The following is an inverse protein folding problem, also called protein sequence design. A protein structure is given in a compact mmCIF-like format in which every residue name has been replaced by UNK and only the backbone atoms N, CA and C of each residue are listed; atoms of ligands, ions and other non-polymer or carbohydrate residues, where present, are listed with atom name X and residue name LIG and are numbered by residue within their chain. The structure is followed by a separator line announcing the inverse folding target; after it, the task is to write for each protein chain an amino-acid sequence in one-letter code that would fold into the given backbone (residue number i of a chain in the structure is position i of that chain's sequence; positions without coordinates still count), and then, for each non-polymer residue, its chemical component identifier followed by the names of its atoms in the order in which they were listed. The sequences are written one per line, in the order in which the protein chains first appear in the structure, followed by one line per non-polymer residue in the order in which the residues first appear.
data_IF_173210256037
#
_entry.id   IF_173210256037
#
_cell.length_a   1.000
_cell.length_b   1.000
_cell.length_c   1.000
_cell.angle_alpha   90.00
_cell.angle_beta   90.00
_cell.angle_gamma   90.00
#
_symmetry.space_group_name_H-M   'P 1'
#
loop_
_entity.id
_entity.type
_entity.pdbx_description
1 polymer ?
#
# COMPACT_ATOMS: atom_id res chain seq x y z
N UNK A 1 16.08 -59.01 28.96
CA UNK A 1 15.27 -58.80 28.16
C UNK A 1 14.84 -57.21 28.58
N UNK A 2 14.82 -56.51 27.50
CA UNK A 2 14.27 -55.15 27.09
C UNK A 2 15.05 -53.89 27.87
N UNK A 3 16.26 -53.63 27.66
CA UNK A 3 16.42 -52.21 27.18
C UNK A 3 15.59 -51.84 26.15
N UNK A 4 14.41 -50.70 26.55
CA UNK A 4 14.11 -50.23 25.05
C UNK A 4 12.93 -48.80 25.85
N UNK A 5 13.20 -48.24 25.29
CA UNK A 5 12.10 -46.72 25.22
C UNK A 5 11.95 -45.61 26.82
N UNK A 6 13.13 -45.07 26.63
CA UNK A 6 13.12 -43.88 27.25
C UNK A 6 13.28 -43.02 25.93
N UNK A 7 13.13 -43.13 25.19
CA UNK A 7 13.43 -42.38 23.92
C UNK A 7 12.84 -40.85 24.14
N UNK A 8 13.57 -39.92 24.59
CA UNK A 8 13.12 -38.44 24.80
C UNK A 8 12.65 -37.97 23.68
N UNK A 9 11.01 -38.02 23.20
CA UNK A 9 10.45 -37.20 22.59
C UNK A 9 10.90 -35.67 22.28
N UNK A 10 12.10 -35.25 22.60
CA UNK A 10 12.17 -33.61 21.97
C UNK A 10 12.15 -33.65 20.28
N UNK A 11 10.72 -33.16 20.62
CA UNK A 11 9.99 -32.70 19.68
C UNK A 11 11.26 -31.26 19.64
N UNK A 12 11.50 -31.26 18.36
CA UNK A 12 12.13 -30.13 18.02
C UNK A 12 11.28 -29.17 17.48
N UNK A 13 10.35 -28.24 19.04
CA UNK A 13 10.13 -27.05 19.17
C UNK A 13 11.08 -26.02 18.19
N UNK A 14 10.85 -26.02 17.27
CA UNK A 14 10.85 -24.86 16.05
C UNK A 14 11.05 -23.42 17.30
N UNK A 15 11.94 -23.12 17.55
CA UNK A 15 12.00 -21.88 18.45
C UNK A 15 11.94 -20.56 17.63
N UNK A 16 11.31 -20.63 16.75
CA UNK A 16 10.73 -19.10 16.08
C UNK A 16 9.43 -18.36 16.62
N UNK A 17 10.21 -17.35 17.22
CA UNK A 17 8.79 -16.48 18.36
C UNK A 17 8.15 -15.80 17.32
N UNK A 18 6.97 -15.41 17.52
CA UNK A 18 6.13 -15.23 16.66
C UNK A 18 6.64 -13.74 16.55
N UNK A 19 6.66 -13.04 17.42
CA UNK A 19 7.23 -11.72 17.38
C UNK A 19 8.39 -11.21 15.93
N UNK A 20 9.34 -12.65 15.83
CA UNK A 20 10.07 -11.82 14.77
C UNK A 20 9.36 -12.09 13.32
N UNK A 21 8.33 -12.76 13.51
CA UNK A 21 6.76 -12.81 12.33
C UNK A 21 6.78 -11.72 12.16
N UNK A 22 5.98 -10.89 13.17
CA UNK A 22 5.80 -9.44 13.38
C UNK A 22 6.89 -8.62 12.61
N UNK A 23 7.75 -8.46 12.68
CA UNK A 23 8.83 -7.68 12.37
C UNK A 23 8.96 -8.05 11.09
N UNK A 24 9.23 -8.98 10.92
CA UNK A 24 9.36 -9.46 9.28
C UNK A 24 8.32 -8.87 8.26
N UNK A 25 6.99 -8.85 8.94
CA UNK A 25 5.62 -8.92 8.28
C UNK A 25 5.92 -6.80 8.13
N UNK A 26 6.32 -6.23 9.08
CA UNK A 26 6.42 -4.93 8.94
C UNK A 26 7.49 -4.39 7.94
N UNK A 27 8.70 -5.51 7.87
CA UNK A 27 9.83 -4.85 7.44
C UNK A 27 9.83 -5.55 5.71
N UNK A 28 8.75 -6.48 5.03
CA UNK A 28 7.99 -6.62 4.40
C UNK A 28 7.47 -5.80 3.27
N UNK A 29 6.12 -5.74 4.34
CA UNK A 29 5.34 -4.15 4.04
C UNK A 29 6.16 -3.37 3.69
N UNK A 30 7.27 -2.87 4.50
CA UNK A 30 8.26 -1.49 3.87
C UNK A 30 8.71 -1.69 3.00
N UNK A 31 9.55 -3.14 2.56
CA UNK A 31 10.05 -3.45 1.42
C UNK A 31 9.05 -3.14 -0.18
N UNK A 32 8.49 -3.91 -0.04
CA UNK A 32 7.38 -3.95 -0.70
C UNK A 32 6.46 -2.64 -1.30
N UNK A 33 6.66 -1.95 -0.03
CA UNK A 33 6.36 -0.31 -0.45
C UNK A 33 7.10 0.66 -1.11
N UNK A 34 8.41 0.35 -0.79
CA UNK A 34 9.75 0.82 -1.75
C UNK A 34 9.47 0.28 -3.38
N UNK A 35 9.34 -1.01 -3.46
CA UNK A 35 9.12 -1.61 -4.36
C UNK A 35 7.66 -1.04 -5.40
N UNK A 36 6.69 -0.74 -4.81
CA UNK A 36 5.35 -0.45 -5.37
C UNK A 36 5.70 1.19 -5.57
N UNK A 37 6.16 1.88 -4.90
CA UNK A 37 6.14 3.62 -5.28
C UNK A 37 6.94 3.52 -6.51
N UNK A 38 8.05 2.85 -7.29
CA UNK A 38 8.73 2.86 -8.35
C UNK A 38 7.90 2.42 -9.83
N UNK A 39 6.77 1.76 -9.02
CA UNK A 39 5.93 1.34 -10.49
C UNK A 39 5.47 2.45 -11.41
N UNK A 40 5.66 2.42 -12.45
CA UNK A 40 4.96 3.16 -13.67
C UNK A 40 3.87 3.96 -13.40
N UNK A 41 3.67 5.41 -14.00
CA UNK A 41 2.20 5.89 -13.29
C UNK A 41 1.42 5.47 -14.10
N UNK A 42 1.24 4.41 -15.26
CA UNK A 42 0.28 3.90 -15.55
C UNK A 42 -0.32 3.16 -14.72
N UNK A 43 0.53 1.87 -14.04
CA UNK A 43 0.39 1.28 -12.83
C UNK A 43 0.05 1.25 -11.55
N UNK A 44 0.03 3.03 -11.41
CA UNK A 44 0.20 3.50 -10.44
C UNK A 44 -2.21 3.68 -10.33
N UNK A 45 -2.44 3.46 -11.51
CA UNK A 45 -3.84 3.32 -11.66
C UNK A 45 -4.62 2.98 -10.23
N UNK A 46 -5.67 4.06 -9.94
CA UNK A 46 -6.41 3.64 -8.94
C UNK A 46 -6.97 2.45 -8.88
N UNK A 47 -7.12 1.74 -7.51
CA UNK A 47 -7.98 0.18 -7.30
C UNK A 47 -6.19 -0.77 -7.56
N UNK A 48 -6.02 -0.97 -8.67
CA UNK A 48 -4.55 -1.49 -9.27
C UNK A 48 -3.66 -2.00 -7.93
N UNK A 49 -3.08 -1.17 -7.95
CA UNK A 49 -1.58 -1.01 -7.00
C UNK A 49 -2.38 -1.30 -5.68
N UNK A 50 -3.64 -1.07 -5.21
CA UNK A 50 -3.56 -1.11 -3.41
C UNK A 50 -4.10 -2.45 -3.36
N UNK A 51 -4.98 -3.34 -4.90
CA UNK A 51 -5.33 -4.18 -4.40
C UNK A 51 -4.33 -5.18 -4.76
N UNK A 52 -3.26 -5.32 -5.35
CA UNK A 52 -1.99 -6.07 -5.72
C UNK A 52 -1.15 -6.07 -4.32
N UNK A 53 -0.67 -4.63 -4.65
CA UNK A 53 -0.08 -4.82 -2.47
C UNK A 53 -0.89 -5.59 -1.27
N UNK A 54 -2.19 -5.23 -1.65
CA UNK A 54 -2.92 -6.03 -0.23
C UNK A 54 -2.54 -7.47 -0.93
N UNK A 55 -2.97 -7.76 -1.81
CA UNK A 55 -3.17 -9.59 -2.53
C UNK A 55 -1.74 -9.94 -1.81
N UNK A 56 0.04 -9.23 -2.12
CA UNK A 56 0.79 -9.57 -2.12
C UNK A 56 1.24 -9.45 -0.50
N UNK A 57 0.96 -8.78 0.32
CA UNK A 57 1.51 -8.91 1.64
C UNK A 57 0.41 -10.20 2.23
N UNK A 58 -0.89 -10.08 1.66
CA UNK A 58 -1.81 -11.62 2.43
C UNK A 58 -1.20 -12.79 1.89
N UNK A 59 -1.28 -12.88 0.57
CA UNK A 59 0.03 -14.48 -0.08
C UNK A 59 0.85 -14.40 0.83
N UNK A 60 2.04 -13.67 0.68
CA UNK A 60 3.25 -14.04 1.70
C UNK A 60 3.09 -13.36 2.97
N UNK A 61 2.51 -12.85 4.15
CA UNK A 61 2.21 -13.65 5.30
C UNK A 61 1.80 -14.58 5.78
N UNK A 62 1.04 -15.12 4.33
CA UNK A 62 0.17 -16.42 4.62
C UNK A 62 1.43 -17.69 4.71
N UNK A 63 2.13 -17.77 3.47
CA UNK A 63 2.80 -18.35 3.35
C UNK A 63 4.03 -18.69 4.40
N UNK A 64 4.50 -17.16 4.70
CA UNK A 64 5.67 -17.13 5.40
C UNK A 64 5.08 -17.73 7.35
N UNK A 65 4.18 -17.75 7.63
CA UNK A 65 3.00 -18.27 8.61
C UNK A 65 2.84 -19.21 8.74
N UNK A 66 2.47 -20.47 7.22
CA UNK A 66 2.66 -21.35 7.23
C UNK A 66 3.76 -22.49 6.98
N UNK A 67 5.11 -21.63 6.64
CA UNK A 67 5.91 -22.05 6.83
C UNK A 67 6.66 -22.35 8.09
N UNK A 68 6.40 -21.29 9.23
CA UNK A 68 6.84 -21.14 10.39
C UNK A 68 6.07 -22.23 11.27
N UNK A 69 5.05 -22.64 11.08
CA UNK A 69 4.16 -23.48 11.18
C UNK A 69 3.19 -23.04 13.24
N UNK A 70 3.44 -21.41 12.47
CA UNK A 70 2.26 -21.08 13.33
C UNK A 70 1.19 -21.12 14.05
N UNK A 71 1.13 -22.00 15.07
CA UNK A 71 -0.41 -22.10 15.02
C UNK A 71 -1.83 -21.34 14.94
N UNK A 72 -3.26 -21.46 15.03
CA UNK A 72 -4.60 -20.74 14.69
C UNK A 72 -4.04 -19.63 15.85
N UNK A 73 -4.06 -18.36 15.84
CA UNK A 73 -3.54 -17.27 16.40
C UNK A 73 -5.21 -16.46 16.15
N UNK A 74 -5.60 -15.75 17.69
CA UNK A 74 -6.45 -15.06 17.29
C UNK A 74 -6.50 -13.61 16.64
N UNK A 75 -7.85 -13.01 16.65
CA UNK A 75 -7.96 -11.77 16.00
C UNK A 75 -7.24 -10.55 15.40
N UNK A 76 -6.22 -10.80 16.65
CA UNK A 76 -5.07 -10.27 16.79
C UNK A 76 -4.55 -9.80 15.73
N UNK A 77 -3.97 -11.08 15.47
CA UNK A 77 -3.15 -11.30 13.81
C UNK A 77 -3.10 -10.74 12.88
N UNK A 78 -4.58 -11.01 12.88
CA UNK A 78 -5.02 -10.11 10.93
C UNK A 78 -5.33 -8.86 11.25
N UNK A 79 -5.59 -8.37 12.65
CA UNK A 79 -5.49 -7.07 12.97
C UNK A 79 -3.95 -6.43 12.45
N UNK A 80 -3.01 -6.77 13.12
CA UNK A 80 -1.88 -6.71 12.98
C UNK A 80 -1.71 -6.69 11.28
N UNK A 81 -2.00 -8.02 10.47
CA UNK A 81 -1.50 -8.12 9.30
C UNK A 81 -2.66 -6.56 8.37
N UNK A 82 -3.75 -6.02 9.23
CA UNK A 82 -4.05 -5.09 8.10
C UNK A 82 -3.65 -4.10 8.31
N UNK A 83 -3.06 -3.54 9.83
CA UNK A 83 -2.57 -2.50 10.25
C UNK A 83 -0.94 -2.23 9.90
N UNK A 84 -0.50 -3.24 9.20
CA UNK A 84 1.07 -3.72 8.29
C UNK A 84 0.85 -3.34 7.28
N UNK A 85 -0.43 -3.42 6.45
CA UNK A 85 -0.49 -3.48 4.93
C UNK A 85 -1.08 -2.02 5.38
N UNK A 86 -2.15 -1.60 6.21
CA UNK A 86 -2.47 0.06 5.68
C UNK A 86 -1.80 1.27 5.98
N UNK A 87 -0.26 0.87 6.71
CA UNK A 87 0.68 1.55 6.90
C UNK A 87 1.89 1.42 5.92
N UNK A 88 1.85 0.38 5.08
CA UNK A 88 2.70 -0.02 3.70
C UNK A 88 2.14 0.87 2.75
N UNK A 89 0.45 1.08 2.49
CA UNK A 89 -0.19 1.67 1.34
C UNK A 89 0.22 3.04 1.61
N UNK A 90 0.11 3.60 2.71
CA UNK A 90 0.05 5.05 3.35
C UNK A 90 1.61 5.12 3.08
N UNK A 91 2.65 4.73 3.30
CA UNK A 91 3.94 4.73 3.04
C UNK A 91 3.94 4.89 1.26
N UNK A 92 3.41 4.33 0.64
CA UNK A 92 3.53 3.92 -0.69
C UNK A 92 2.87 5.34 -1.32
N UNK A 93 2.08 5.56 -1.17
CA UNK A 93 1.36 6.87 -1.06
C UNK A 93 2.39 8.19 -0.77
N UNK A 94 2.77 8.05 0.28
CA UNK A 94 3.58 9.18 0.78
C UNK A 94 5.11 9.39 -0.29
N UNK A 95 5.44 8.21 -0.47
CA UNK A 95 6.88 7.98 -1.08
C UNK A 95 6.58 8.79 -3.20
N UNK A 96 5.06 8.16 -3.66
CA UNK A 96 5.16 8.75 -4.60
C UNK A 96 3.99 10.15 -4.86
N UNK A 97 4.21 10.82 -3.76
CA UNK A 97 3.41 12.20 -3.76
C UNK A 97 4.91 12.69 -3.59
N UNK A 98 6.11 12.54 -3.49
CA UNK A 98 7.30 13.13 -2.50
C UNK A 98 7.46 13.24 -4.40
N UNK A 99 7.90 11.92 -5.25
CA UNK A 99 8.02 12.14 -6.75
C UNK A 99 7.15 13.09 -7.50
N UNK A 100 6.21 12.72 -7.53
CA UNK A 100 4.92 13.73 -7.76
C UNK A 100 5.27 15.35 -7.87
N UNK A 101 5.73 15.56 -6.71
CA UNK A 101 5.91 16.75 -5.79
C UNK A 101 7.50 17.64 -6.37
N UNK A 102 7.95 16.27 -6.41
CA UNK A 102 9.81 16.77 -7.13
C UNK A 102 10.43 16.66 -8.46
N UNK A 103 8.75 16.09 -9.41
CA UNK A 103 8.57 16.55 -10.97
C UNK A 103 7.99 18.03 -10.98
N UNK A 104 7.01 18.04 -10.29
CA UNK A 104 6.32 19.85 -10.26
C UNK A 104 7.70 20.92 -10.12
N UNK A 105 8.38 20.79 -9.02
CA UNK A 105 9.77 21.14 -8.86
C UNK A 105 10.60 21.34 -10.21
N UNK A 106 10.97 20.40 -10.62
CA UNK A 106 11.79 20.03 -11.66
C UNK A 106 11.07 20.51 -12.93
N UNK A 107 9.93 20.73 -13.03
CA UNK A 107 9.33 21.47 -13.90
C UNK A 107 9.50 23.32 -14.07
N UNK A 108 9.23 23.38 -12.68
CA UNK A 108 8.92 24.93 -12.15
C UNK A 108 10.88 25.42 -12.44
N UNK A 109 11.59 24.76 -12.46
CA UNK A 109 13.07 24.97 -12.55
C UNK A 109 13.46 24.97 -14.23
N UNK A 110 12.53 24.82 -15.02
CA UNK A 110 13.07 24.75 -16.71
C UNK A 110 12.65 26.06 -17.10
N UNK A 111 13.76 26.71 -17.34
CA UNK A 111 13.68 27.52 -18.32
C UNK A 111 12.55 28.27 -18.94
N UNK A 112 12.16 27.45 -19.94
CA UNK A 112 10.91 27.29 -20.38
C UNK A 112 9.58 27.75 -19.83
N UNK A 113 9.69 26.95 -18.44
CA UNK A 113 8.47 27.19 -17.51
C UNK A 113 7.94 28.61 -17.13
N UNK A 114 9.60 29.04 -16.98
CA UNK A 114 9.43 30.32 -16.22
C UNK A 114 9.07 31.26 -17.00
N UNK A 115 9.57 31.27 -18.46
CA UNK A 115 9.46 31.97 -19.65
C UNK A 115 7.82 31.99 -19.75
N UNK A 116 6.83 30.80 -19.50
CA UNK A 116 5.48 31.05 -19.98
C UNK A 116 5.07 31.60 -18.58
N UNK A 117 5.64 31.13 -17.63
CA UNK A 117 4.46 31.49 -16.32
C UNK A 117 5.11 33.82 -16.28
N UNK A 118 6.00 33.89 -17.00
CA UNK A 118 6.01 35.40 -16.85
C UNK A 118 5.23 35.91 -18.00
N UNK A 119 4.99 35.23 -19.03
CA UNK A 119 3.93 35.31 -20.50
C UNK A 119 2.86 35.72 -19.77
N UNK A 120 2.26 34.83 -19.01
CA UNK A 120 0.66 34.62 -18.51
C UNK A 120 0.96 35.93 -17.32
N UNK A 121 1.86 35.79 -16.52
CA UNK A 121 1.58 36.99 -16.02
C UNK A 121 1.23 38.41 -16.13
N UNK A 122 1.71 38.99 -17.52
CA UNK A 122 1.93 39.66 -17.86
C UNK A 122 0.03 40.15 -18.65
N UNK A 123 0.26 38.70 -18.95
CA UNK A 123 -1.49 38.76 -19.33
C UNK A 123 -2.70 38.52 -18.84
N UNK A 124 -2.60 37.94 -17.27
CA UNK A 124 -3.31 37.63 -16.20
C UNK A 124 -4.36 39.10 -15.89
N UNK A 125 -3.45 40.52 -15.85
CA UNK A 125 -4.20 41.52 -15.22
C UNK A 125 -5.00 41.79 -16.19
N UNK A 126 -4.97 41.53 -17.75
CA UNK A 126 -6.11 41.49 -18.75
C UNK A 126 -7.20 40.76 -19.06
N UNK A 127 -6.62 39.62 -18.90
CA UNK A 127 -7.65 38.77 -19.42
C UNK A 127 -7.97 37.45 -17.89
N UNK A 128 -9.31 37.40 -17.96
CA UNK A 128 -9.79 36.03 -16.47
C UNK A 128 -9.11 35.06 -16.84
N UNK A 129 -9.17 34.26 -18.35
CA UNK A 129 -8.98 33.12 -18.80
C UNK A 129 -7.29 32.75 -18.42
N UNK A 130 -6.97 34.04 -19.05
CA UNK A 130 -5.07 33.71 -18.54
C UNK A 130 -4.29 34.29 -17.42
N UNK A 131 -5.64 34.49 -16.18
CA UNK A 131 -5.23 34.60 -14.72
C UNK A 131 -5.66 32.89 -14.39
N UNK A 132 -6.54 32.31 -15.10
CA UNK A 132 -6.65 31.28 -14.70
C UNK A 132 -5.47 30.14 -14.63
N UNK A 133 -5.09 30.56 -15.97
CA UNK A 133 -3.96 29.11 -16.37
C UNK A 133 -2.44 29.77 -15.75
N UNK A 134 -2.53 31.03 -15.02
CA UNK A 134 -1.37 31.50 -14.35
C UNK A 134 -1.53 31.20 -13.13
N UNK A 135 -2.39 30.73 -12.42
CA UNK A 135 -3.03 30.04 -11.34
C UNK A 135 -2.68 28.68 -11.33
N UNK A 136 -2.78 28.18 -12.37
CA UNK A 136 -2.74 26.70 -12.71
C UNK A 136 -1.16 26.17 -12.80
N UNK A 137 -0.12 26.98 -13.47
CA UNK A 137 0.97 27.67 -13.68
C UNK A 137 1.60 27.16 -12.29
N UNK A 138 1.52 27.90 -11.96
CA UNK A 138 2.06 28.82 -10.62
C UNK A 138 1.88 27.65 -9.07
N UNK A 139 0.80 26.57 -9.58
CA UNK A 139 0.11 25.75 -8.36
C UNK A 139 0.72 24.82 -8.73
N UNK A 140 2.02 24.16 -9.85
CA UNK A 140 3.13 23.11 -11.04
C UNK A 140 3.72 23.38 -9.71
N UNK A 141 4.18 24.42 -9.43
CA UNK A 141 5.39 24.49 -8.41
C UNK A 141 5.58 24.62 -6.61
N UNK A 142 3.85 24.20 -6.50
CA UNK A 142 4.00 23.90 -5.05
C UNK A 142 2.59 23.28 -4.83
N UNK A 143 3.13 21.83 -5.41
CA UNK A 143 2.12 20.50 -5.73
C UNK A 143 1.60 19.49 -4.12
N UNK A 144 0.41 20.16 -3.81
CA UNK A 144 0.07 19.08 -2.60
C UNK A 144 -0.27 17.85 -2.75
N UNK A 145 -0.48 17.50 -1.55
CA UNK A 145 -1.14 15.94 -1.69
C UNK A 145 -2.71 16.20 -2.20
N UNK A 146 -3.24 16.51 -2.24
CA UNK A 146 -4.81 16.74 -2.45
C UNK A 146 -4.88 16.85 -4.19
N UNK A 147 -3.92 17.79 -4.66
CA UNK A 147 -3.56 17.70 -5.98
C UNK A 147 -2.89 16.57 -6.71
N UNK A 148 -2.09 15.59 -5.74
CA UNK A 148 -1.55 14.30 -6.28
C UNK A 148 -2.82 13.50 -6.40
N UNK A 149 -3.99 13.22 -5.48
CA UNK A 149 -5.23 12.73 -5.27
C UNK A 149 -6.31 12.99 -6.47
N UNK A 150 -5.91 14.21 -6.61
CA UNK A 150 -7.28 14.52 -8.07
C UNK A 150 -6.30 14.54 -8.99
N UNK A 151 -4.90 14.40 -9.10
CA UNK A 151 -4.58 13.93 -10.58
C UNK A 151 -4.91 12.18 -10.58
N UNK A 152 -4.96 11.40 -9.77
CA UNK A 152 -5.12 10.24 -9.57
C UNK A 152 -6.29 9.68 -10.09
N UNK A 153 -7.63 10.43 -9.55
CA UNK A 153 -8.96 10.58 -9.86
C UNK A 153 -9.34 11.11 -11.10
N UNK A 154 -8.16 12.05 -11.87
CA UNK A 154 -9.16 13.11 -13.09
C UNK A 154 -9.39 12.17 -14.06
N UNK A 155 -8.58 10.88 -14.51
CA UNK A 155 -8.82 9.60 -15.89
C UNK A 155 -10.45 9.41 -14.99
N UNK A 156 -11.02 9.27 -13.82
CA UNK A 156 -12.54 9.16 -14.04
C UNK A 156 -13.08 10.62 -14.28
N UNK A 157 -13.10 11.60 -14.69
CA UNK A 157 -13.85 12.52 -14.57
C UNK A 157 -13.17 13.87 -13.59
N UNK A 158 -14.09 15.17 -13.71
CA UNK A 158 -13.99 16.01 -12.94
C UNK A 158 -14.83 15.96 -11.77
N UNK A 159 -13.89 15.67 -10.82
CA UNK A 159 -13.87 15.08 -9.23
C UNK A 159 -13.92 16.30 -8.22
N UNK A 160 -14.85 17.06 -7.33
CA UNK A 160 -14.13 17.56 -6.17
C UNK A 160 -13.33 16.89 -5.03
N UNK A 161 -12.35 17.89 -4.88
CA UNK A 161 -11.43 17.21 -3.71
C UNK A 161 -11.63 16.70 -2.51
N UNK A 162 -13.03 16.64 -2.07
CA UNK A 162 -13.45 15.58 -1.09
C UNK A 162 -13.77 14.41 -1.33
N UNK A 163 -14.41 14.39 -2.97
CA UNK A 163 -14.52 13.00 -3.52
C UNK A 163 -13.13 12.14 -3.73
N UNK A 164 -11.85 12.68 -4.36
CA UNK A 164 -10.71 12.55 -4.40
C UNK A 164 -10.35 11.61 -2.97
N UNK A 165 -10.10 12.63 -1.86
CA UNK A 165 -9.82 12.02 -1.00
C UNK A 165 -10.82 10.97 -0.35
N UNK A 166 -11.83 11.03 -0.26
CA UNK A 166 -12.96 9.28 -0.10
C UNK A 166 -12.60 8.29 -0.86
N UNK A 167 -12.32 8.47 -2.07
CA UNK A 167 -12.01 7.43 -2.87
C UNK A 167 -10.71 6.56 -2.69
N UNK A 168 -9.44 7.72 -2.29
CA UNK A 168 -7.98 7.23 -1.43
C UNK A 168 -8.53 6.60 -0.15
N UNK A 169 -9.18 7.04 0.66
CA UNK A 169 -9.19 6.26 2.34
C UNK A 169 -10.62 4.85 1.85
N UNK A 170 -10.96 5.10 0.97
CA UNK A 170 -11.84 3.48 0.47
C UNK A 170 -10.98 2.47 -0.32
N UNK A 171 -9.82 2.81 -1.25
CA UNK A 171 -8.87 2.16 -1.73
C UNK A 171 -7.99 1.32 -0.29
N UNK A 172 -7.13 2.02 0.24
CA UNK A 172 -6.66 2.01 1.48
C UNK A 172 -7.45 0.77 2.55
N UNK A 173 -8.23 1.28 2.89
CA UNK A 173 -9.41 0.10 3.29
C UNK A 173 -9.60 -1.07 3.42
N UNK A 174 -9.96 -0.74 2.02
CA UNK A 174 -10.02 -2.10 1.30
C UNK A 174 -8.61 -2.85 1.01
N UNK A 175 -7.37 -2.77 0.33
CA UNK A 175 -6.62 -2.78 0.01
C UNK A 175 -5.79 -3.44 1.30
N UNK A 176 -5.78 -3.17 2.17
CA UNK A 176 -5.95 -3.95 3.61
C UNK A 176 -6.73 -5.26 4.06
N UNK A 177 -7.70 -5.06 4.12
CA UNK A 177 -9.09 -5.32 4.31
C UNK A 177 -8.67 -6.90 2.91
N UNK A 178 -8.39 -6.59 2.17
CA UNK A 178 -8.26 -8.03 0.91
C UNK A 178 -6.99 -8.66 1.71
N UNK A 179 -6.01 -7.98 2.25
CA UNK A 179 -4.64 -8.44 2.62
C UNK A 179 -4.85 -9.68 4.04
N UNK A 180 -5.66 -8.87 4.79
CA UNK A 180 -6.20 -9.41 6.02
C UNK A 180 -7.39 -10.93 5.33
N UNK A 181 -8.33 -10.48 4.29
CA UNK A 181 -8.97 -11.88 4.11
C UNK A 181 -8.18 -12.77 3.78
N UNK A 182 -7.29 -12.18 2.36
CA UNK A 182 -6.25 -13.87 1.69
C UNK A 182 -5.64 -14.35 2.87
N UNK A 183 -5.03 -13.42 3.78
CA UNK A 183 -4.35 -13.95 4.66
C UNK A 183 -5.42 -14.95 5.76
N UNK A 184 -6.37 -14.90 6.33
CA UNK A 184 -7.40 -15.47 6.60
C UNK A 184 -7.61 -16.82 6.14
N UNK A 185 -8.03 -16.70 5.00
CA UNK A 185 -8.07 -17.59 3.39
C UNK A 185 -6.54 -18.91 3.78
N UNK A 186 -5.82 -18.06 3.73
CA UNK A 186 -4.30 -19.04 3.39
C UNK A 186 -4.56 -19.56 4.57
N UNK A 187 -4.82 -19.08 5.96
CA UNK A 187 -4.75 -20.01 6.97
C UNK A 187 -5.72 -20.81 7.84
N UNK A 188 -6.64 -20.40 7.06
CA UNK A 188 -8.21 -21.20 7.24
C UNK A 188 -7.53 -23.00 6.37
N UNK A 189 -7.02 -22.62 5.30
CA UNK A 189 -7.00 -23.86 4.36
C UNK A 189 -6.00 -25.16 5.50
N UNK A 190 -5.11 -24.54 6.50
CA UNK A 190 -4.58 -26.03 7.36
C UNK A 190 -5.25 -26.35 8.24
N UNK A 191 -6.65 -26.01 8.69
CA UNK A 191 -7.15 -27.04 9.47
C UNK A 191 -7.81 -27.77 9.08
N UNK A 192 -7.45 -29.30 8.69
CA UNK A 192 -8.13 -30.06 8.21
C UNK A 192 -9.11 -30.13 8.55
N UNK A 193 -10.19 -30.37 8.13
CA UNK A 193 -11.88 -30.71 8.35
C UNK A 193 -11.47 -31.79 8.84
N UNK A 194 -12.34 -31.89 10.46
CA UNK A 194 -12.00 -33.05 11.28
C UNK A 194 -13.13 -33.93 10.44
N UNK A 195 -12.57 -34.85 9.60
CA UNK A 195 -13.24 -36.05 8.94
C UNK A 195 -14.64 -37.05 10.10
N UNK A 196 -15.47 -37.24 10.09
CA UNK A 196 -16.43 -37.55 11.17
C UNK A 196 -15.80 -38.92 11.08
N UNK A 197 -15.10 -39.36 11.95
CA UNK A 197 -14.94 -41.31 12.34
C UNK A 197 -16.69 -41.43 12.17
N UNK A 198 -16.85 -41.90 11.10
CA UNK A 198 -17.99 -42.82 11.20
C UNK A 198 -17.76 -44.15 12.15
N UNK A 199 -18.56 -43.96 13.53
CA UNK A 199 -18.50 -45.11 14.27
C UNK A 199 -19.76 -46.14 13.53
#
# INVERSE_FOLDING_TARGET
MSEAKAASETSPQSGFDWRFWLVGLAALAWALSLVMAQVPADLKRLVIQYAVFGLAIGILSGLIWQWMQLGQRGKWTHLFVFAATLLGLLNTTGMSFVEYRQDGIRQAENPQFKLALTLLESEADLDPIAQAEYEELKRTGNRQLTDYLQFRVSQLGKWPVSAAVAFWLMELLLGAGVSAFVFSLMIERQSPASLPVAV
#
